data_IF_414565105019
#
_entry.id   IF_414565105019
#
_cell.length_a   1.000
_cell.length_b   1.000
_cell.length_c   1.000
_cell.angle_alpha   90.00
_cell.angle_beta   90.00
_cell.angle_gamma   90.00
#
_symmetry.space_group_name_H-M   'P 1'
#
loop_
_entity.id
_entity.type
_entity.pdbx_description
1 polymer ?
#
# COMPACT_ATOMS: atom_id res chain seq x y z
N UNK A 1 -24.53 -12.86 13.17
CA UNK A 1 -23.40 -12.24 12.37
C UNK A 1 -23.62 -11.13 11.58
N UNK A 2 -23.79 -9.94 11.68
CA UNK A 2 -23.89 -8.97 10.78
C UNK A 2 -22.91 -8.68 10.14
N UNK A 3 -22.68 -9.06 9.02
CA UNK A 3 -21.77 -9.74 7.82
C UNK A 3 -22.09 -9.70 6.43
N UNK A 4 -21.90 -8.59 5.11
CA UNK A 4 -22.60 -9.38 3.99
C UNK A 4 -21.86 -10.94 3.83
N UNK A 5 -22.35 -10.91 2.84
CA UNK A 5 -22.09 -12.63 1.88
C UNK A 5 -21.26 -12.29 1.14
N UNK A 6 -21.03 -11.44 0.54
CA UNK A 6 -19.52 -10.97 0.11
C UNK A 6 -18.48 -11.26 1.30
N UNK A 7 -18.44 -10.28 2.02
CA UNK A 7 -17.03 -9.76 3.28
C UNK A 7 -16.95 -11.72 3.26
N UNK A 8 -18.14 -12.05 3.84
CA UNK A 8 -17.76 -13.97 4.55
C UNK A 8 -17.34 -14.78 3.29
N UNK A 9 -17.55 -14.75 2.34
CA UNK A 9 -16.68 -15.21 1.19
C UNK A 9 -15.21 -14.51 1.07
N UNK A 10 -15.30 -13.82 1.03
CA UNK A 10 -13.30 -12.93 1.46
C UNK A 10 -12.76 -13.32 2.61
N UNK A 11 -13.77 -13.69 3.71
CA UNK A 11 -13.27 -13.95 4.80
C UNK A 11 -11.89 -15.63 4.74
N UNK A 12 -13.31 -16.51 3.81
CA UNK A 12 -12.80 -18.00 3.64
C UNK A 12 -12.07 -18.05 2.77
N UNK A 13 -11.58 -17.27 1.38
CA UNK A 13 -10.40 -17.07 0.80
C UNK A 13 -8.76 -16.51 1.44
N UNK A 14 -9.57 -15.87 2.16
CA UNK A 14 -8.29 -14.82 3.03
C UNK A 14 -7.58 -15.76 3.97
N UNK A 15 -8.25 -16.22 4.93
CA UNK A 15 -7.74 -17.86 5.62
C UNK A 15 -6.79 -18.66 5.50
N UNK A 16 -6.07 -18.89 3.82
CA UNK A 16 -5.51 -19.66 3.43
C UNK A 16 -3.92 -18.54 3.34
N UNK A 17 -3.95 -17.55 3.08
CA UNK A 17 -2.74 -16.50 3.32
C UNK A 17 -2.54 -16.47 4.86
N UNK A 18 -3.52 -16.13 5.48
CA UNK A 18 -3.36 -16.06 6.94
C UNK A 18 -2.54 -17.52 7.56
N UNK A 19 -3.15 -18.73 7.34
CA UNK A 19 -2.73 -20.10 7.57
C UNK A 19 -1.18 -20.23 7.34
N UNK A 20 -0.67 -19.30 6.54
CA UNK A 20 0.64 -19.66 5.81
C UNK A 20 1.48 -18.88 6.92
N UNK A 21 1.00 -17.41 6.84
CA UNK A 21 1.84 -16.68 7.89
C UNK A 21 2.08 -17.36 9.48
N UNK A 22 0.63 -17.98 10.04
CA UNK A 22 1.07 -18.16 10.96
C UNK A 22 1.54 -19.56 11.29
N UNK A 23 1.15 -20.79 10.41
CA UNK A 23 2.41 -21.86 10.20
C UNK A 23 3.51 -21.16 10.04
N UNK A 24 4.16 -20.24 9.52
CA UNK A 24 5.73 -20.02 9.20
C UNK A 24 6.05 -19.50 10.72
N UNK A 25 5.03 -18.38 11.10
CA UNK A 25 5.54 -18.06 13.01
C UNK A 25 6.13 -19.60 13.67
N UNK A 26 5.21 -20.48 13.33
CA UNK A 26 5.32 -21.75 14.24
C UNK A 26 6.20 -22.37 13.65
N UNK A 27 6.86 -22.35 12.65
CA UNK A 27 7.91 -23.40 12.22
C UNK A 27 9.08 -22.82 12.57
N UNK A 28 9.16 -21.72 12.64
CA UNK A 28 10.00 -20.28 13.08
C UNK A 28 10.56 -21.15 14.52
N UNK A 29 9.29 -20.84 15.24
CA UNK A 29 9.24 -21.53 16.55
C UNK A 29 10.33 -23.05 17.25
N UNK A 30 9.27 -24.04 16.13
CA UNK A 30 9.99 -24.58 16.61
C UNK A 30 11.37 -25.27 16.36
N UNK A 31 11.86 -25.04 14.70
CA UNK A 31 13.01 -25.39 13.97
C UNK A 31 14.02 -24.21 14.14
N UNK A 32 13.47 -23.24 14.58
CA UNK A 32 14.90 -21.83 14.66
C UNK A 32 14.57 -20.99 13.29
N UNK A 33 14.65 -19.38 13.57
CA UNK A 33 14.11 -18.73 12.40
C UNK A 33 15.25 -19.09 11.19
N UNK A 34 16.04 -19.26 11.66
CA UNK A 34 17.99 -19.57 10.54
C UNK A 34 17.47 -20.97 9.65
N UNK A 35 16.81 -21.44 9.92
CA UNK A 35 16.33 -23.19 9.58
C UNK A 35 14.63 -22.93 8.74
N UNK A 36 14.43 -21.54 8.65
CA UNK A 36 12.69 -21.40 8.27
C UNK A 36 12.68 -20.49 6.68
N UNK A 37 12.69 -21.17 5.49
CA UNK A 37 12.65 -20.25 4.51
C UNK A 37 11.42 -19.92 3.95
N UNK A 38 10.78 -18.64 4.48
CA UNK A 38 9.80 -18.17 4.40
C UNK A 38 9.32 -17.17 2.92
N UNK A 39 8.93 -17.78 2.19
CA UNK A 39 8.25 -17.25 0.98
C UNK A 39 6.92 -16.79 0.65
N UNK A 40 6.12 -16.76 1.94
CA UNK A 40 4.72 -16.81 2.14
C UNK A 40 4.41 -15.17 1.84
N UNK A 41 5.18 -14.39 2.33
CA UNK A 41 5.40 -12.35 2.22
C UNK A 41 6.21 -12.22 1.66
N UNK A 42 6.00 -11.24 1.09
CA UNK A 42 7.45 -10.40 0.62
C UNK A 42 7.33 -9.34 1.66
N UNK A 43 8.17 -9.16 2.40
CA UNK A 43 8.80 -8.27 3.25
C UNK A 43 9.97 -7.79 3.28
N UNK A 44 9.95 -5.66 3.05
CA UNK A 44 11.29 -5.63 3.04
C UNK A 44 12.36 -5.88 4.22
N UNK A 45 13.24 -6.37 3.91
CA UNK A 45 14.53 -6.18 4.97
C UNK A 45 15.47 -5.43 4.92
N UNK A 46 15.26 -4.01 4.49
CA UNK A 46 16.26 -3.15 3.87
C UNK A 46 15.67 -1.79 5.33
N UNK A 47 16.25 -1.43 5.94
CA UNK A 47 15.74 -0.06 6.70
C UNK A 47 16.03 1.04 5.52
N UNK A 48 15.29 2.16 6.10
CA UNK A 48 15.21 3.34 5.29
C UNK A 48 16.39 4.07 5.18
N UNK A 49 16.87 4.78 3.92
CA UNK A 49 17.56 6.05 4.68
C UNK A 49 17.81 6.18 5.95
N UNK A 50 19.53 7.12 6.31
CA UNK A 50 19.48 7.53 8.11
C UNK A 50 18.69 9.10 7.37
N UNK A 51 18.62 9.91 6.51
CA UNK A 51 17.76 10.77 5.89
C UNK A 51 16.24 10.63 6.20
N UNK A 52 15.90 9.42 6.13
CA UNK A 52 14.26 9.65 6.61
C UNK A 52 13.95 9.91 7.96
N UNK A 53 14.42 9.01 9.08
CA UNK A 53 14.43 9.83 9.94
C UNK A 53 14.79 10.81 10.36
N UNK A 54 15.67 11.46 10.18
CA UNK A 54 16.11 12.84 10.61
C UNK A 54 15.07 13.82 9.63
N UNK A 55 14.80 13.86 8.79
CA UNK A 55 13.60 14.41 8.46
C UNK A 55 12.00 14.21 9.33
N UNK A 56 12.20 13.10 9.38
CA UNK A 56 10.86 12.72 10.41
C UNK A 56 10.54 13.80 12.05
N UNK A 57 11.92 13.51 12.33
CA UNK A 57 12.21 14.23 14.31
C UNK A 57 12.10 15.51 13.49
N UNK A 58 13.15 16.47 12.38
CA UNK A 58 12.40 17.51 11.74
C UNK A 58 11.02 18.14 11.67
N UNK A 59 10.60 17.44 11.36
CA UNK A 59 8.32 17.64 10.78
C UNK A 59 7.99 17.46 12.35
N UNK A 60 8.78 16.39 13.28
CA UNK A 60 8.34 16.32 14.75
C UNK A 60 8.22 18.00 15.30
N UNK A 61 9.52 17.90 15.46
CA UNK A 61 9.84 19.25 16.12
C UNK A 61 9.48 20.98 15.37
N UNK A 62 9.25 20.66 14.44
CA UNK A 62 8.57 21.36 13.88
C UNK A 62 7.03 22.31 14.74
N UNK A 63 6.15 21.24 15.08
CA UNK A 63 5.54 21.62 15.55
C UNK A 63 4.17 22.45 14.76
N UNK A 64 4.50 22.25 13.62
CA UNK A 64 3.73 23.40 12.15
C UNK A 64 2.19 23.40 12.86
N UNK A 65 1.52 24.53 12.91
CA UNK A 65 0.63 24.61 13.03
C UNK A 65 -0.62 23.80 12.56
N UNK A 66 -1.51 23.84 12.54
CA UNK A 66 -2.48 23.31 11.25
C UNK A 66 -2.26 21.96 10.83
N UNK A 67 -1.12 21.23 11.03
CA UNK A 67 -0.81 19.94 10.21
C UNK A 67 -1.45 19.22 10.75
N UNK A 68 -2.54 18.79 11.79
CA UNK A 68 -3.94 17.81 12.14
C UNK A 68 -5.16 18.29 11.55
N UNK A 69 -4.80 19.18 10.92
CA UNK A 69 -6.46 19.41 10.03
C UNK A 69 -6.42 19.05 8.75
N UNK A 70 -8.01 19.06 8.49
CA UNK A 70 -7.98 17.97 7.19
C UNK A 70 -7.18 19.25 5.78
N UNK A 71 -6.90 18.13 5.27
CA UNK A 71 -6.27 18.41 3.60
C UNK A 71 -7.17 18.52 2.46
N UNK A 72 -6.63 19.19 1.65
CA UNK A 72 -7.78 18.99 -0.15
C UNK A 72 -7.51 17.44 0.00
N UNK A 73 -8.74 17.03 -0.83
CA UNK A 73 -8.95 14.98 -1.08
C UNK A 73 -7.59 14.42 -1.94
N UNK A 74 -7.24 15.44 -2.94
CA UNK A 74 -5.85 15.11 -3.32
C UNK A 74 -4.81 15.30 -2.89
N UNK A 75 -4.62 15.56 -1.44
CA UNK A 75 -3.26 15.66 -0.90
C UNK A 75 -2.66 16.84 -0.79
N UNK A 76 -1.86 17.43 -0.02
CA UNK A 76 -1.13 18.84 -0.11
C UNK A 76 -0.56 18.97 -1.15
N UNK A 77 -0.78 20.26 -1.30
CA UNK A 77 0.15 21.18 -3.29
C UNK A 77 1.53 20.89 -3.29
N UNK A 78 2.15 21.04 -2.14
CA UNK A 78 3.57 20.77 -2.18
C UNK A 78 4.05 19.73 -2.36
N UNK A 79 3.49 18.49 -1.73
CA UNK A 79 3.98 17.59 -1.37
C UNK A 79 3.43 16.96 -3.17
N UNK A 80 2.06 16.93 -3.91
CA UNK A 80 1.87 16.47 -4.75
C UNK A 80 3.10 17.59 -6.10
N UNK A 81 3.34 18.25 -5.74
CA UNK A 81 4.36 19.28 -6.79
C UNK A 81 5.37 18.13 -6.83
N UNK A 82 6.29 18.20 -5.38
CA UNK A 82 7.37 17.05 -5.33
C UNK A 82 7.30 15.66 -6.25
N UNK A 83 6.18 15.65 -5.73
CA UNK A 83 5.74 13.84 -6.32
C UNK A 83 5.65 13.77 -7.70
N UNK A 84 5.62 15.13 -8.43
CA UNK A 84 5.40 15.36 -9.90
C UNK A 84 6.48 15.40 -10.79
N UNK A 85 7.36 16.27 -9.75
CA UNK A 85 8.78 16.44 -10.54
C UNK A 85 9.80 15.33 -10.59
N UNK A 86 9.57 14.91 -9.57
CA UNK A 86 10.46 13.33 -9.14
C UNK A 86 9.71 12.50 -10.21
N UNK A 87 8.42 12.21 -10.62
CA UNK A 87 7.95 11.28 -11.67
C UNK A 87 8.57 11.85 -12.93
N UNK A 88 8.51 13.41 -13.16
CA UNK A 88 8.65 13.93 -14.91
C UNK A 88 10.31 13.32 -15.16
N UNK A 89 11.13 13.69 -13.97
CA UNK A 89 12.62 13.42 -13.91
C UNK A 89 12.81 11.85 -14.49
N UNK A 90 12.71 11.18 -13.36
CA UNK A 90 12.50 9.57 -13.91
C UNK A 90 12.18 9.12 -14.75
N UNK A 91 10.90 9.89 -15.57
CA UNK A 91 10.39 8.98 -16.41
C UNK A 91 10.37 9.82 -17.69
N UNK A 92 11.08 11.21 -17.56
CA UNK A 92 10.78 11.97 -18.80
C UNK A 92 9.54 12.30 -19.57
N UNK A 93 8.52 12.24 -18.78
CA UNK A 93 7.03 13.07 -18.81
C UNK A 93 7.06 14.02 -18.39
N UNK A 94 5.99 15.15 -18.58
CA UNK A 94 5.87 16.39 -17.98
C UNK A 94 4.66 16.29 -17.25
N UNK A 95 5.09 16.27 -15.98
CA UNK A 95 3.78 15.81 -14.77
C UNK A 95 3.86 17.16 -13.80
N UNK A 96 2.50 17.58 -13.80
CA UNK A 96 1.83 18.61 -12.40
C UNK A 96 1.62 17.98 -11.26
N UNK A 97 1.60 19.01 -10.27
CA UNK A 97 0.63 18.02 -9.32
C UNK A 97 -1.04 18.15 -9.12
N UNK A 98 -1.52 18.68 -10.33
CA UNK A 98 -2.77 18.55 -10.74
C UNK A 98 -2.88 16.68 -10.96
N UNK A 99 -1.71 16.20 -11.72
CA UNK A 99 -1.94 14.51 -12.28
C UNK A 99 -1.41 13.90 -10.78
N UNK A 100 -1.33 14.34 -9.93
CA UNK A 100 -0.74 13.30 -8.41
C UNK A 100 -2.17 13.60 -7.72
N UNK A 101 -2.80 12.26 -7.38
CA UNK A 101 -3.62 12.34 -6.33
C UNK A 101 -2.81 11.29 -5.28
N UNK A 102 -2.81 11.72 -3.70
CA UNK A 102 -1.92 11.27 -2.99
C UNK A 102 -3.12 10.08 -1.97
N UNK A 103 -2.46 8.65 -1.72
CA UNK A 103 -3.66 7.96 -1.57
C UNK A 103 -2.84 7.41 -0.21
N UNK A 104 -3.39 6.33 0.56
CA UNK A 104 -3.24 5.99 1.81
C UNK A 104 -2.57 4.25 1.40
N UNK A 105 -1.24 4.50 0.72
CA UNK A 105 -0.84 3.66 0.11
C UNK A 105 -1.02 2.84 -1.48
N UNK A 106 -0.55 1.79 -2.15
CA UNK A 106 -0.80 1.17 -3.16
C UNK A 106 -2.07 0.50 -3.41
N UNK A 107 -2.64 0.00 -2.11
CA UNK A 107 -3.87 -0.41 -1.92
C UNK A 107 -5.34 0.78 -1.78
N UNK A 108 -4.72 1.76 -1.15
CA UNK A 108 -5.44 2.42 -1.64
C UNK A 108 -6.03 3.42 -2.90
N UNK A 109 -5.07 3.35 -3.60
CA UNK A 109 -4.72 3.81 -5.02
C UNK A 109 -5.22 3.03 -6.16
N UNK A 110 -5.27 1.27 -6.06
CA UNK A 110 -5.52 0.81 -6.54
C UNK A 110 -7.36 0.76 -6.73
N UNK A 111 -7.95 1.23 -5.27
CA UNK A 111 -9.26 1.00 -5.13
C UNK A 111 -9.77 2.23 -5.80
N UNK A 112 -9.14 3.45 -5.61
CA UNK A 112 -9.56 4.69 -6.68
C UNK A 112 -9.28 5.02 -7.99
N UNK A 113 -8.12 4.05 -8.30
CA UNK A 113 -8.55 4.22 -10.07
C UNK A 113 -8.98 2.52 -10.68
N UNK A 114 -9.19 1.90 -9.85
CA UNK A 114 -10.81 0.77 -10.17
C UNK A 114 -11.76 1.15 -10.52
N UNK A 115 -12.34 2.04 -9.11
CA UNK A 115 -13.43 2.28 -9.13
C UNK A 115 -14.00 3.64 -9.71
N UNK A 116 -13.17 4.30 -10.33
CA UNK A 116 -13.27 5.86 -11.10
C UNK A 116 -13.16 5.02 -12.49
N UNK A 117 -12.38 4.05 -12.62
CA UNK A 117 -12.50 3.51 -14.38
C UNK A 117 -13.33 2.55 -14.84
N UNK A 118 -14.21 1.92 -13.78
CA UNK A 118 -14.66 0.58 -14.01
C UNK A 118 -16.30 0.67 -13.89
N UNK A 119 -16.66 0.70 -14.38
CA UNK A 119 -18.55 0.27 -14.50
C UNK A 119 -18.72 -1.42 -13.95
N UNK A 120 -19.87 -1.80 -13.34
CA UNK A 120 -20.48 -2.77 -12.77
C UNK A 120 -20.29 -3.83 -14.19
N UNK A 121 -19.55 -4.74 -14.56
CA UNK A 121 -19.66 -5.62 -15.58
C UNK A 121 -18.06 -5.49 -16.37
N UNK A 122 -17.50 -4.64 -15.85
CA UNK A 122 -16.34 -4.26 -17.05
C UNK A 122 -14.75 -5.53 -16.54
N UNK A 123 -14.69 -5.91 -16.96
CA UNK A 123 -13.07 -6.99 -16.69
C UNK A 123 -11.87 -6.21 -16.54
N UNK A 124 -10.85 -6.68 -15.38
CA UNK A 124 -9.66 -6.21 -15.11
C UNK A 124 -8.98 -8.03 -15.67
N UNK A 125 -8.04 -7.58 -17.01
CA UNK A 125 -7.14 -8.64 -16.75
C UNK A 125 -5.41 -8.90 -15.77
N UNK A 126 -5.42 -9.41 -15.16
CA UNK A 126 -3.94 -9.60 -13.72
C UNK A 126 -3.44 -10.50 -14.45
N UNK A 127 -2.10 -10.07 -14.96
CA UNK A 127 -1.47 -11.50 -15.48
C UNK A 127 -0.92 -12.17 -13.87
N UNK A 128 -0.33 -13.81 -13.87
CA UNK A 128 -0.38 -15.10 -13.25
C UNK A 128 1.32 -14.83 -13.39
N UNK A 129 2.35 -14.78 -12.34
CA UNK A 129 1.46 -14.55 -10.93
C UNK A 129 1.37 -13.33 -10.30
N UNK A 130 0.23 -13.21 -9.59
CA UNK A 130 0.18 -11.97 -8.95
C UNK A 130 0.19 -11.82 -7.65
N UNK A 131 -0.30 -10.35 -6.79
CA UNK A 131 -0.66 -10.53 -5.50
C UNK A 131 -2.13 -10.38 -5.46
N UNK A 132 -2.30 -11.40 -4.49
CA UNK A 132 -3.74 -12.26 -4.17
C UNK A 132 -4.76 -11.38 -3.40
N UNK A 133 -4.03 -10.01 -3.27
CA UNK A 133 -5.26 -8.82 -2.90
C UNK A 133 -5.41 -7.95 -3.75
N UNK A 134 -5.64 -7.91 -5.08
CA UNK A 134 -5.75 -7.99 -6.36
C UNK A 134 -7.72 -8.18 -6.68
N UNK A 135 -7.61 -9.39 -5.87
CA UNK A 135 -9.35 -10.28 -6.13
C UNK A 135 -10.26 -9.52 -4.48
N UNK A 136 -9.43 -8.51 -4.05
CA UNK A 136 -10.33 -7.96 -3.23
C UNK A 136 -10.46 -6.46 -3.34
N UNK A 137 -9.72 -5.74 -4.43
CA UNK A 137 -9.98 -4.71 -4.69
C UNK A 137 -10.67 -4.20 -5.71
#
# INVERSE_FOLDING_TARGET
MAISGKVRGFMEKASWIRRMFEQGAVLKQQYGADNVFDFSLGNPNLEPPEKFFDVLEEIIRARTPGRHGYMSNAGYPETRAAVADYLSEEHGVEMFGEHIVMTCGAGGALNVVLKTLLDPGDEVLVPVPYFVEYNFY
#
